data_IF_163131408308
#
_entry.id   IF_163131408308
#
_cell.length_a   1.000
_cell.length_b   1.000
_cell.length_c   1.000
_cell.angle_alpha   90.00
_cell.angle_beta   90.00
_cell.angle_gamma   90.00
#
_symmetry.space_group_name_H-M   'P 1'
#
loop_
_entity.id
_entity.type
_entity.pdbx_description
1 polymer ?
#
# COMPACT_ATOMS: atom_id res chain seq x y z
N UNK A 1 18.27 -14.34 35.85
CA UNK A 1 17.05 -13.11 36.32
C UNK A 1 16.33 -12.78 34.93
N UNK A 2 15.71 -13.46 35.03
CA UNK A 2 13.85 -13.22 33.48
C UNK A 2 14.04 -11.67 33.77
N UNK A 3 14.26 -10.55 33.18
CA UNK A 3 13.68 -9.29 33.14
C UNK A 3 12.86 -9.47 31.94
N UNK A 4 11.43 -9.71 31.43
CA UNK A 4 10.78 -9.44 30.66
C UNK A 4 10.30 -7.85 30.80
N UNK A 5 10.84 -7.38 29.82
CA UNK A 5 10.93 -5.56 29.51
C UNK A 5 9.38 -6.05 27.74
N UNK A 6 7.83 -5.88 28.23
CA UNK A 6 7.33 -5.60 27.75
C UNK A 6 7.53 -4.57 26.69
N UNK A 7 7.70 -4.10 25.32
CA UNK A 7 8.16 -3.47 24.06
C UNK A 7 6.72 -2.70 23.36
N UNK A 8 5.97 -1.16 24.49
CA UNK A 8 5.47 -0.57 23.94
C UNK A 8 6.15 0.46 23.22
N UNK A 9 6.31 0.07 21.62
CA UNK A 9 6.76 1.39 20.67
C UNK A 9 5.30 2.19 20.95
N UNK A 10 5.61 3.17 21.83
CA UNK A 10 5.02 4.44 21.26
C UNK A 10 5.34 5.24 20.17
N UNK A 11 4.31 5.05 19.30
CA UNK A 11 4.46 5.89 18.22
C UNK A 11 3.45 6.90 18.61
N UNK A 12 4.20 8.27 18.76
CA UNK A 12 3.86 9.50 18.81
C UNK A 12 3.80 9.98 17.68
N UNK A 13 1.82 10.15 17.50
CA UNK A 13 1.28 10.78 16.24
C UNK A 13 0.89 11.84 17.58
N UNK A 14 1.71 12.96 16.64
CA UNK A 14 1.55 14.74 16.72
C UNK A 14 0.66 14.71 16.08
N UNK A 15 -0.72 14.08 15.84
CA UNK A 15 -1.74 14.89 15.60
C UNK A 15 -2.02 15.72 16.08
N UNK A 16 -1.55 17.25 15.77
CA UNK A 16 -1.69 18.60 16.03
C UNK A 16 -3.53 18.94 16.05
N UNK A 17 -3.77 19.49 17.26
CA UNK A 17 -5.02 20.00 17.80
C UNK A 17 -5.90 20.77 16.42
N UNK A 18 -6.81 20.22 15.74
CA UNK A 18 -7.78 20.98 14.93
C UNK A 18 -9.16 20.59 15.86
N UNK A 19 -9.09 21.42 16.60
CA UNK A 19 -10.62 22.16 17.45
C UNK A 19 -11.80 21.69 17.36
N UNK A 20 -12.09 20.62 17.62
CA UNK A 20 -14.08 20.21 17.42
C UNK A 20 -14.60 21.11 18.35
N UNK A 21 -15.57 21.83 16.81
CA UNK A 21 -16.73 22.80 17.10
C UNK A 21 -17.16 21.87 17.71
N UNK A 22 -18.58 22.35 18.92
CA UNK A 22 -19.85 21.56 19.72
C UNK A 22 -20.96 21.20 18.68
N UNK A 23 -21.05 20.44 18.59
CA UNK A 23 -22.69 19.59 18.31
C UNK A 23 -23.08 18.89 19.95
N UNK A 24 -24.08 19.47 20.36
CA UNK A 24 -24.93 19.16 21.23
C UNK A 24 -26.00 18.68 20.71
N UNK A 25 -26.58 17.33 20.72
CA UNK A 25 -27.53 17.11 20.02
C UNK A 25 -27.86 16.15 21.54
N UNK A 26 -28.62 16.14 22.49
CA UNK A 26 -28.77 14.94 24.07
C UNK A 26 -29.11 14.09 23.71
N UNK A 27 -29.46 13.09 24.50
CA UNK A 27 -29.18 11.73 24.44
C UNK A 27 -30.55 11.03 24.28
N UNK A 28 -30.06 9.89 23.65
CA UNK A 28 -31.19 8.32 23.92
C UNK A 28 -30.79 7.51 24.78
N UNK A 29 -31.08 7.25 25.96
CA UNK A 29 -30.83 6.24 26.89
C UNK A 29 -31.19 5.09 26.51
N UNK A 30 -30.78 4.42 27.39
CA UNK A 30 -31.61 2.69 27.56
C UNK A 30 -30.78 1.62 26.50
N UNK A 31 -29.82 1.21 27.15
CA UNK A 31 -29.49 -0.17 27.69
C UNK A 31 -30.07 -1.08 26.96
N UNK A 32 -29.82 -1.98 26.27
CA UNK A 32 -29.74 -3.51 27.08
C UNK A 32 -28.59 -4.47 26.34
N UNK A 33 -28.42 -5.21 26.79
CA UNK A 33 -27.90 -6.60 26.74
C UNK A 33 -26.73 -7.19 25.32
N UNK A 34 -25.93 -7.61 25.74
CA UNK A 34 -25.28 -8.13 24.80
C UNK A 34 -25.74 -9.27 24.64
N UNK A 35 -25.08 -9.55 23.37
CA UNK A 35 -24.95 -10.98 21.93
C UNK A 35 -24.11 -11.53 21.75
N UNK A 36 -23.71 -12.79 22.74
CA UNK A 36 -22.92 -13.74 22.14
C UNK A 36 -22.33 -13.76 21.42
N UNK A 37 -20.70 -13.75 21.45
CA UNK A 37 -19.77 -14.39 20.81
C UNK A 37 -20.30 -15.24 19.71
N UNK A 38 -20.34 -14.92 18.58
CA UNK A 38 -20.11 -15.79 17.22
C UNK A 38 -19.23 -15.99 16.57
N UNK A 39 -18.43 -17.31 16.56
CA UNK A 39 -16.74 -17.44 16.12
C UNK A 39 -17.54 -17.69 14.58
N UNK A 40 -17.36 -16.23 13.88
CA UNK A 40 -16.78 -16.44 13.06
C UNK A 40 -15.54 -16.30 12.79
N UNK A 41 -15.53 -17.30 12.22
CA UNK A 41 -14.15 -17.94 11.16
C UNK A 41 -13.99 -16.91 10.55
N UNK A 42 -12.78 -15.92 10.51
CA UNK A 42 -12.27 -14.80 10.16
C UNK A 42 -12.10 -15.80 8.79
N UNK A 43 -13.04 -15.51 7.81
CA UNK A 43 -13.10 -15.65 6.37
C UNK A 43 -12.28 -14.54 5.64
N UNK A 44 -10.85 -15.06 6.09
CA UNK A 44 -9.67 -13.63 5.62
C UNK A 44 -10.50 -13.13 3.83
N UNK A 45 -11.13 -12.08 4.36
CA UNK A 45 -11.32 -11.36 2.80
C UNK A 45 -10.26 -11.50 1.83
N UNK A 46 -10.15 -12.31 1.20
CA UNK A 46 -8.71 -12.06 0.30
C UNK A 46 -8.86 -10.98 -0.53
N UNK A 47 -8.52 -10.10 -0.39
CA UNK A 47 -8.19 -9.23 -1.03
C UNK A 47 -7.32 -9.01 -2.54
N UNK A 48 -8.14 -10.28 -2.88
CA UNK A 48 -8.30 -10.04 -4.21
C UNK A 48 -9.15 -8.87 -4.73
N UNK A 49 -8.67 -7.86 -4.07
CA UNK A 49 -8.63 -6.49 -5.13
C UNK A 49 -8.12 -6.83 -6.17
N UNK A 50 -8.43 -8.21 -7.28
CA UNK A 50 -8.94 -8.46 -8.75
C UNK A 50 -9.53 -7.18 -8.94
N UNK A 51 -9.41 -6.28 -9.37
CA UNK A 51 -9.08 -4.94 -9.70
C UNK A 51 -10.45 -5.50 -11.05
N UNK A 52 -11.76 -4.88 -10.77
CA UNK A 52 -12.88 -5.42 -11.15
C UNK A 52 -12.56 -5.21 -13.06
N UNK A 53 -12.14 -6.83 -13.19
CA UNK A 53 -11.39 -6.31 -14.42
C UNK A 53 -12.05 -5.13 -15.45
N UNK A 54 -11.26 -4.12 -16.35
CA UNK A 54 -11.73 -3.45 -16.88
C UNK A 54 -11.16 -3.52 -18.20
N UNK A 55 -11.92 -3.42 -18.95
CA UNK A 55 -11.47 -3.74 -20.74
C UNK A 55 -11.76 -1.92 -20.95
N UNK A 56 -11.10 -2.32 -22.55
CA UNK A 56 -10.82 -0.89 -23.22
C UNK A 56 -11.10 -1.29 -24.57
N UNK A 57 -11.93 -0.56 -25.23
CA UNK A 57 -11.55 -0.26 -26.73
C UNK A 57 -11.27 0.99 -27.02
N UNK A 58 -9.71 0.58 -27.81
CA UNK A 58 -8.70 1.68 -28.39
C UNK A 58 -8.74 1.75 -29.60
N UNK A 59 -9.24 2.87 -30.35
CA UNK A 59 -8.77 2.48 -32.09
C UNK A 59 -9.86 1.56 -32.53
N UNK A 60 -10.74 1.06 -31.77
CA UNK A 60 -12.09 0.16 -32.50
C UNK A 60 -11.93 -1.09 -32.28
N UNK A 61 -10.56 -1.33 -31.44
CA UNK A 61 -9.65 -2.91 -31.08
C UNK A 61 -10.14 -3.00 -29.33
N UNK A 62 -11.63 -3.92 -29.42
CA UNK A 62 -11.80 -4.23 -27.96
C UNK A 62 -10.54 -5.26 -27.76
N UNK A 63 -9.70 -5.05 -26.26
CA UNK A 63 -8.45 -5.41 -25.69
C UNK A 63 -9.51 -5.69 -24.51
N UNK A 64 -8.71 -7.19 -24.02
CA UNK A 64 -9.55 -7.93 -22.71
C UNK A 64 -8.80 -7.37 -21.61
N UNK A 65 -8.84 -8.23 -20.46
CA UNK A 65 -8.81 -7.30 -19.22
C UNK A 65 -7.34 -7.40 -18.82
N UNK A 66 -6.81 -8.32 -19.16
CA UNK A 66 -4.89 -8.76 -19.66
C UNK A 66 -4.33 -7.33 -19.91
N UNK A 67 -4.59 -7.52 -21.49
CA UNK A 67 -4.01 -6.46 -22.36
C UNK A 67 -4.47 -4.94 -21.64
N UNK A 68 -5.48 -4.70 -21.49
CA UNK A 68 -6.07 -3.41 -20.74
C UNK A 68 -5.30 -3.21 -19.89
N UNK A 69 -5.00 -3.97 -18.45
CA UNK A 69 -3.78 -4.01 -17.27
C UNK A 69 -2.67 -3.32 -18.16
N UNK A 70 -2.39 -4.34 -19.11
CA UNK A 70 -0.65 -4.06 -19.17
C UNK A 70 -0.70 -2.46 -20.18
N UNK A 71 -1.76 -1.92 -20.63
CA UNK A 71 -1.35 -0.81 -21.00
C UNK A 71 -2.05 0.04 -20.65
N UNK A 72 -2.77 0.16 -19.44
CA UNK A 72 -3.08 1.41 -17.82
C UNK A 72 -1.27 1.77 -17.35
N UNK A 73 -0.66 -0.02 -17.24
CA UNK A 73 0.64 0.23 -16.33
C UNK A 73 1.52 0.83 -17.13
N UNK A 74 1.90 0.65 -18.34
CA UNK A 74 2.16 1.41 -19.43
C UNK A 74 2.50 3.21 -19.32
N UNK A 75 0.97 2.98 -19.59
CA UNK A 75 0.65 4.54 -19.29
C UNK A 75 0.87 5.48 -18.13
N UNK A 76 1.05 4.77 -16.69
CA UNK A 76 1.24 4.89 -15.30
C UNK A 76 2.63 5.21 -15.47
N UNK A 77 3.74 4.09 -15.92
CA UNK A 77 5.35 4.14 -16.16
C UNK A 77 5.46 5.19 -16.81
N UNK A 78 4.81 5.77 -17.70
CA UNK A 78 4.96 7.18 -18.74
C UNK A 78 4.68 8.06 -17.84
N UNK A 79 4.02 8.40 -16.83
CA UNK A 79 3.89 9.14 -16.48
C UNK A 79 2.42 9.83 -16.70
N UNK A 80 1.96 9.13 -17.56
CA UNK A 80 0.51 10.07 -18.10
C UNK A 80 -0.29 10.87 -17.37
N UNK A 81 -1.05 11.48 -17.39
CA UNK A 81 -2.00 12.43 -16.59
C UNK A 81 -3.55 11.63 -16.65
N UNK A 82 -4.35 11.89 -16.03
CA UNK A 82 -5.52 11.44 -16.22
C UNK A 82 -5.99 12.09 -17.47
N UNK A 83 -6.59 13.31 -17.08
CA UNK A 83 -6.98 13.92 -18.24
C UNK A 83 -5.99 13.45 -20.08
N UNK A 84 -4.86 13.24 -19.99
CA UNK A 84 -4.46 12.69 -20.80
C UNK A 84 -4.91 11.30 -21.56
N UNK A 85 -5.14 10.27 -20.23
CA UNK A 85 -5.49 9.32 -20.81
C UNK A 85 -7.10 8.76 -20.96
N UNK A 86 -7.96 10.04 -20.38
CA UNK A 86 -8.88 10.48 -20.83
C UNK A 86 -9.60 10.36 -22.11
N UNK A 87 -8.93 11.61 -22.42
CA UNK A 87 -8.30 12.29 -23.95
C UNK A 87 -8.24 10.64 -25.11
N UNK A 88 -7.48 10.00 -24.81
CA UNK A 88 -7.49 8.58 -25.65
C UNK A 88 -8.16 7.26 -25.22
N UNK A 89 -8.95 7.58 -24.51
CA UNK A 89 -10.29 6.77 -24.51
C UNK A 89 -11.54 7.42 -24.31
N UNK A 90 -11.17 8.41 -25.25
CA UNK A 90 -12.23 8.91 -25.73
C UNK A 90 -13.59 9.57 -25.18
N UNK A 91 -12.78 9.87 -23.59
CA UNK A 91 -14.09 10.51 -22.70
C UNK A 91 -13.97 11.64 -22.40
N UNK A 92 -12.45 12.46 -22.81
CA UNK A 92 -12.70 13.88 -22.10
C UNK A 92 -13.77 14.69 -23.13
N UNK A 93 -14.34 14.83 -24.32
CA UNK A 93 -15.41 15.17 -24.91
C UNK A 93 -16.72 15.21 -24.50
N UNK A 94 -16.82 14.18 -23.36
CA UNK A 94 -18.09 13.86 -22.52
C UNK A 94 -18.55 14.59 -21.67
N UNK A 95 -19.72 14.66 -20.86
CA UNK A 95 -20.30 14.96 -19.84
C UNK A 95 -19.86 13.67 -18.87
N UNK A 96 -20.34 14.26 -17.63
CA UNK A 96 -19.82 13.40 -16.66
C UNK A 96 -20.83 12.07 -16.86
N UNK A 97 -22.10 12.67 -16.67
CA UNK A 97 -23.38 11.82 -16.77
C UNK A 97 -23.38 10.75 -18.38
N UNK A 98 -22.72 11.19 -19.38
CA UNK A 98 -21.94 10.10 -20.75
C UNK A 98 -21.23 9.55 -20.62
N UNK A 99 -20.37 10.12 -19.63
CA UNK A 99 -19.15 9.13 -19.93
C UNK A 99 -19.12 7.77 -19.11
N UNK A 100 -20.08 7.93 -17.45
CA UNK A 100 -19.84 6.64 -16.92
C UNK A 100 -20.97 5.65 -17.41
N UNK A 101 -21.39 5.76 -18.43
CA UNK A 101 -22.29 4.77 -18.97
C UNK A 101 -20.98 4.67 -20.71
N UNK A 102 -19.82 4.73 -20.64
CA UNK A 102 -19.48 5.05 -21.46
C UNK A 102 -18.47 3.43 -21.35
N UNK A 103 -18.19 2.57 -22.27
CA UNK A 103 -17.08 1.33 -22.35
C UNK A 103 -15.73 1.53 -21.96
N UNK A 104 -15.67 2.86 -21.95
CA UNK A 104 -13.97 2.98 -21.39
C UNK A 104 -13.74 3.90 -20.32
N UNK A 105 -15.32 3.89 -19.26
CA UNK A 105 -15.04 4.59 -18.30
C UNK A 105 -14.38 3.88 -17.00
N UNK A 106 -14.78 3.01 -17.30
CA UNK A 106 -13.99 1.42 -15.94
C UNK A 106 -12.44 1.40 -16.12
N UNK A 107 -12.16 1.70 -17.88
CA UNK A 107 -10.78 1.98 -17.67
C UNK A 107 -9.89 2.91 -16.82
N UNK A 108 -10.64 4.04 -17.30
CA UNK A 108 -10.12 5.76 -16.79
C UNK A 108 -10.19 5.85 -15.16
N UNK A 109 -11.42 5.20 -14.58
CA UNK A 109 -11.35 5.41 -12.96
C UNK A 109 -10.22 4.13 -12.71
N UNK A 110 -9.83 3.35 -13.38
CA UNK A 110 -9.14 1.76 -13.24
C UNK A 110 -7.38 3.08 -13.33
N UNK A 111 -6.88 3.68 -14.14
CA UNK A 111 -6.12 3.89 -14.41
C UNK A 111 -5.91 5.17 -13.00
N UNK A 112 -6.62 6.11 -12.81
CA UNK A 112 -7.09 6.89 -11.79
C UNK A 112 -6.52 6.08 -10.69
N UNK A 113 -7.37 5.08 -9.99
CA UNK A 113 -6.83 4.65 -9.11
C UNK A 113 -5.47 3.89 -8.73
N UNK A 114 -5.28 3.27 -9.77
CA UNK A 114 -3.80 2.77 -9.80
C UNK A 114 -2.62 4.32 -9.85
N UNK A 115 -3.23 5.32 -9.94
CA UNK A 115 -2.24 6.64 -10.00
C UNK A 115 -2.16 7.06 -8.24
N UNK A 116 -3.31 6.91 -8.20
CA UNK A 116 -3.43 6.81 -6.60
C UNK A 116 -3.05 6.71 -5.71
N UNK A 117 -2.75 4.95 -5.95
CA UNK A 117 -2.06 4.20 -5.35
C UNK A 117 -0.33 4.06 -5.96
N UNK A 118 -0.28 4.68 -6.93
CA UNK A 118 1.36 4.76 -6.66
C UNK A 118 1.49 5.90 -6.34
N UNK A 119 1.17 7.17 -6.04
CA UNK A 119 1.38 8.41 -5.47
C UNK A 119 1.66 8.36 -4.05
N UNK A 120 0.54 7.19 -3.45
CA UNK A 120 0.81 6.74 -2.05
C UNK A 120 1.93 5.63 -1.68
N UNK A 121 2.28 5.50 -2.46
CA UNK A 121 3.13 4.30 -2.19
C UNK A 121 4.71 4.97 -1.62
N UNK A 122 5.20 4.19 -0.68
CA UNK A 122 6.47 4.22 -0.08
C UNK A 122 7.30 3.14 -0.62
N UNK A 123 6.77 2.07 -1.07
CA UNK A 123 7.88 0.87 -1.74
C UNK A 123 7.06 -0.06 -2.96
N UNK A 124 7.55 -0.45 -3.92
CA UNK A 124 7.20 -1.34 -4.60
C UNK A 124 7.44 -2.61 -4.58
N UNK A 125 7.44 -3.84 -4.36
CA UNK A 125 7.59 -5.25 -4.22
C UNK A 125 6.44 -6.37 -4.21
N UNK A 126 7.10 -7.34 -4.36
CA UNK A 126 5.97 -8.67 -4.64
C UNK A 126 4.90 -8.15 -5.24
N UNK A 127 3.70 -8.09 -5.32
CA UNK A 127 2.75 -7.92 -5.90
C UNK A 127 2.17 -6.75 -6.41
N UNK A 128 3.02 -5.71 -5.80
CA UNK A 128 2.96 -4.12 -6.17
C UNK A 128 3.24 -3.46 -5.58
N UNK A 129 2.62 -2.03 -4.95
CA UNK A 129 2.95 -0.86 -4.26
C UNK A 129 2.68 -1.11 -2.81
N UNK A 130 2.99 -0.90 -2.18
CA UNK A 130 3.02 -0.70 -0.86
C UNK A 130 2.76 0.64 -0.11
N UNK A 131 2.10 0.50 1.08
CA UNK A 131 2.37 1.67 1.88
C UNK A 131 3.18 1.98 2.71
N UNK A 132 3.45 3.26 3.55
CA UNK A 132 4.59 3.22 4.23
C UNK A 132 4.87 2.34 5.77
N UNK A 133 3.47 1.87 6.04
CA UNK A 133 2.77 1.14 7.34
C UNK A 133 3.24 -0.19 6.93
N UNK A 134 2.28 -0.62 6.07
CA UNK A 134 3.11 -2.13 5.67
C UNK A 134 4.22 -2.35 5.55
N UNK A 135 5.12 -1.43 4.52
CA UNK A 135 6.34 -1.76 4.34
C UNK A 135 7.32 -1.59 5.67
N UNK A 136 7.21 -0.39 6.49
CA UNK A 136 8.20 -1.10 7.93
C UNK A 136 7.86 -2.31 8.48
N UNK A 137 6.48 -2.33 8.82
CA UNK A 137 6.35 -3.96 9.41
C UNK A 137 6.63 -5.11 8.75
N UNK A 138 6.81 -5.10 7.29
CA UNK A 138 7.23 -6.20 6.71
C UNK A 138 8.88 -6.18 7.34
N UNK A 139 9.72 -4.95 6.95
CA UNK A 139 10.86 -4.92 7.06
C UNK A 139 11.36 -5.25 8.39
N UNK A 140 10.56 -4.70 9.49
CA UNK A 140 10.83 -5.55 10.65
C UNK A 140 10.98 -6.89 11.37
N UNK A 141 9.77 -7.56 10.18
CA UNK A 141 9.87 -8.84 10.29
C UNK A 141 10.84 -9.55 9.87
N UNK A 142 11.33 -9.09 8.35
CA UNK A 142 12.49 -9.54 7.60
C UNK A 142 14.29 -9.56 8.82
N UNK A 143 14.12 -8.34 9.64
CA UNK A 143 15.23 -8.19 11.12
C UNK A 143 14.97 -9.18 11.79
N UNK A 144 14.08 -9.24 12.30
CA UNK A 144 13.76 -10.51 13.22
C UNK A 144 13.62 -11.61 12.73
N UNK A 145 13.81 -12.22 11.24
CA UNK A 145 13.88 -13.47 11.00
C UNK A 145 15.56 -13.60 10.52
N UNK A 146 15.92 -12.41 10.72
CA UNK A 146 17.68 -12.29 10.68
C UNK A 146 17.99 -12.31 9.17
N UNK A 147 17.02 -12.21 8.16
CA UNK A 147 16.89 -11.62 6.95
C UNK A 147 18.65 -11.05 6.34
N UNK A 148 19.10 -11.17 5.41
CA UNK A 148 20.47 -10.93 5.12
C UNK A 148 20.06 -9.80 4.08
N UNK A 149 21.37 -8.34 4.05
CA UNK A 149 20.88 -7.31 3.49
C UNK A 149 21.08 -7.67 1.99
N UNK A 150 21.91 -8.79 1.35
CA UNK A 150 21.58 -9.24 -0.07
C UNK A 150 20.22 -9.65 -0.24
N UNK A 151 19.67 -10.53 0.92
CA UNK A 151 18.03 -11.27 -0.08
C UNK A 151 17.76 -9.67 0.10
N UNK A 152 17.14 -8.62 1.36
CA UNK A 152 16.29 -7.26 1.18
C UNK A 152 16.44 -6.69 -0.15
N UNK A 153 17.84 -6.58 -0.40
CA UNK A 153 18.22 -6.13 -1.59
C UNK A 153 17.77 -6.50 -3.00
N UNK A 154 17.65 -7.80 -3.25
CA UNK A 154 17.39 -8.74 -3.71
C UNK A 154 15.53 -8.35 -3.90
N UNK A 155 14.88 -8.65 -2.94
CA UNK A 155 13.23 -8.66 -2.35
C UNK A 155 13.11 -7.32 -3.28
N UNK A 156 13.88 -6.36 -2.70
CA UNK A 156 13.46 -4.81 -3.60
C UNK A 156 13.65 -3.99 -4.73
N UNK A 157 14.56 -5.14 -5.38
CA UNK A 157 14.79 -5.18 -6.53
C UNK A 157 16.20 -3.91 -6.88
N UNK A 158 17.11 -4.18 -5.58
CA UNK A 158 17.86 -2.95 -5.94
C UNK A 158 19.26 -3.93 -6.04
N UNK A 159 19.28 -5.32 -6.11
CA UNK A 159 20.55 -6.07 -6.10
C UNK A 159 21.03 -6.34 -7.71
N UNK A 160 22.29 -5.64 -7.90
CA UNK A 160 22.77 -5.31 -9.46
C UNK A 160 22.67 -4.31 -9.42
N UNK A 161 22.43 -3.15 -9.17
CA UNK A 161 22.51 -1.69 -9.53
C UNK A 161 23.42 -1.19 -9.23
N UNK A 162 23.93 0.03 -9.91
CA UNK A 162 25.06 1.02 -9.47
C UNK A 162 24.67 1.56 -8.90
N UNK A 163 25.40 2.50 -8.20
CA UNK A 163 25.57 3.38 -5.97
C UNK A 163 24.33 4.25 -6.91
N UNK A 164 24.27 4.86 -7.94
CA UNK A 164 23.41 6.02 -8.32
C UNK A 164 22.08 5.81 -8.31
N UNK A 165 21.91 4.79 -9.36
CA UNK A 165 20.75 3.95 -9.96
C UNK A 165 19.82 3.56 -8.31
N UNK A 166 20.94 2.98 -7.51
CA UNK A 166 20.37 2.52 -6.23
C UNK A 166 19.34 4.06 -5.76
N UNK A 167 20.37 4.59 -4.86
CA UNK A 167 19.63 6.13 -4.84
C UNK A 167 18.51 7.01 -5.18
N UNK A 168 18.60 6.71 -6.98
CA UNK A 168 17.61 6.89 -7.72
C UNK A 168 16.32 5.92 -7.24
N UNK A 169 16.35 4.58 -6.92
CA UNK A 169 15.39 3.71 -7.04
C UNK A 169 13.96 4.04 -6.02
N UNK A 170 12.99 3.75 -6.41
CA UNK A 170 11.57 4.13 -5.42
C UNK A 170 11.98 3.36 -4.15
N UNK A 171 12.61 2.52 -4.26
CA UNK A 171 12.97 1.26 -2.84
C UNK A 171 13.94 1.81 -1.70
N UNK A 172 14.47 2.61 -2.59
CA UNK A 172 15.86 3.25 -1.45
C UNK A 172 15.55 3.32 -0.11
N UNK A 173 14.51 4.26 0.54
CA UNK A 173 14.25 4.27 1.72
C UNK A 173 13.65 2.81 2.67
N UNK A 174 13.32 2.09 1.85
CA UNK A 174 12.85 0.89 2.68
C UNK A 174 13.98 0.33 3.04
N UNK A 175 14.55 -0.19 1.88
CA UNK A 175 16.16 -0.57 2.23
C UNK A 175 17.14 0.23 3.20
N UNK A 176 17.00 1.43 3.49
CA UNK A 176 17.87 2.41 4.16
C UNK A 176 17.29 2.09 5.57
N UNK A 177 15.93 2.17 5.74
CA UNK A 177 15.20 1.91 6.96
C UNK A 177 15.25 0.69 7.31
N UNK A 178 15.18 -0.50 6.32
CA UNK A 178 15.87 -1.72 6.76
C UNK A 178 16.95 -1.84 7.36
N UNK A 179 18.11 -1.36 6.74
CA UNK A 179 19.72 -1.65 6.95
C UNK A 179 19.70 -0.76 8.95
N UNK A 180 19.14 0.60 8.75
CA UNK A 180 18.68 1.30 10.16
C UNK A 180 18.07 -0.22 11.56
N UNK A 181 17.03 -0.41 11.15
CA UNK A 181 16.16 -1.45 11.97
C UNK A 181 17.07 -2.76 12.34
N UNK A 182 17.96 -2.88 11.29
CA UNK A 182 19.06 -4.20 11.39
C UNK A 182 19.98 -3.22 12.70
N UNK A 183 20.41 -2.11 12.71
CA UNK A 183 21.43 -2.15 13.43
C UNK A 183 20.49 -2.10 14.45
N UNK A 184 19.78 -1.14 15.09
CA UNK A 184 19.07 -1.45 16.24
C UNK A 184 18.67 -2.46 16.56
N UNK A 185 18.12 -3.61 16.47
CA UNK A 185 18.06 -4.97 16.57
C UNK A 185 19.45 -5.75 17.08
N UNK A 186 20.65 -5.57 16.45
CA UNK A 186 21.61 -6.01 16.83
C UNK A 186 22.11 -5.35 17.95
N UNK A 187 21.82 -3.75 18.02
CA UNK A 187 22.13 -3.54 19.46
C UNK A 187 21.24 -4.22 20.91
N UNK A 188 19.77 -4.35 20.20
CA UNK A 188 18.99 -4.76 21.12
C UNK A 188 19.39 -6.05 21.57
N UNK A 189 19.76 -7.20 20.62
CA UNK A 189 20.41 -8.20 20.82
C UNK A 189 21.56 -8.26 22.14
N UNK A 190 22.19 -7.26 21.41
CA UNK A 190 24.07 -7.27 22.67
C UNK A 190 23.32 -7.26 23.88
N UNK A 191 22.26 -5.76 23.85
CA UNK A 191 21.98 -6.16 25.33
C UNK A 191 21.04 -6.81 26.01
N UNK A 192 20.86 -7.91 25.66
CA UNK A 192 20.37 -9.24 26.44
C UNK A 192 18.93 -9.50 25.92
N UNK A 193 18.34 -8.35 24.84
CA UNK A 193 17.03 -8.81 24.37
C UNK A 193 17.05 -10.26 23.20
N UNK A 194 16.20 -11.18 23.99
CA UNK A 194 15.99 -12.16 23.10
C UNK A 194 14.74 -12.24 22.31
N UNK A 195 14.83 -12.94 21.10
CA UNK A 195 13.78 -13.01 20.40
C UNK A 195 12.88 -14.31 21.35
N UNK A 196 11.24 -13.74 21.62
CA UNK A 196 10.85 -14.43 22.08
C UNK A 196 10.52 -16.18 21.41
N UNK A 197 10.88 -17.10 21.56
CA UNK A 197 10.84 -18.45 21.33
C UNK A 197 9.34 -18.65 21.82
N UNK A 198 8.25 -18.53 21.10
CA UNK A 198 7.07 -19.42 21.13
C UNK A 198 7.46 -21.19 21.11
#
# INVERSE_FOLDING_TARGET
>A
MLRSFLLIVATVSLFGQCKPLPLATSPVSDAVRAPHRSTHETRFVRTNDEERGATMTLAGVLRDKAQTKQLLTSWLNSGKSVPSVSNKLGLKRMSLEQAIHHENWKALTTFQRMKSKKAKAYAKYGTGYQTEAKTKENLLQWVMRGDSPKEVSSTLGLLGLSRRKIIDHQNYEAFRTFLKYRKQWAEMQGNGFTKLTT
#
